data_IF_017199461638
#
_entry.id   IF_017199461638
#
_cell.length_a   1.000
_cell.length_b   1.000
_cell.length_c   1.000
_cell.angle_alpha   90.00
_cell.angle_beta   90.00
_cell.angle_gamma   90.00
#
_symmetry.space_group_name_H-M   'P 1'
#
loop_
_entity.id
_entity.type
_entity.pdbx_description
1 polymer ?
#
# COMPACT_ATOMS: atom_id res chain seq x y z
N UNK A 1 69.46 30.09 -18.07
CA UNK A 1 68.13 30.92 -17.32
C UNK A 1 67.25 31.94 -18.73
N UNK A 2 66.49 31.32 -19.33
CA UNK A 2 65.22 31.78 -18.19
C UNK A 2 64.46 29.96 -18.43
N UNK A 3 63.85 29.52 -17.71
CA UNK A 3 62.68 28.66 -17.51
C UNK A 3 61.41 28.70 -17.97
N UNK A 4 61.00 28.22 -19.17
CA UNK A 4 59.87 28.09 -19.79
C UNK A 4 58.77 27.37 -18.99
N UNK A 5 57.76 28.21 -19.17
CA UNK A 5 56.51 27.37 -18.09
C UNK A 5 55.51 26.49 -19.25
N UNK A 6 55.22 25.20 -18.12
CA UNK A 6 54.39 24.71 -18.45
C UNK A 6 53.55 25.10 -18.22
N UNK A 7 52.22 25.63 -18.79
CA UNK A 7 51.01 25.29 -18.78
C UNK A 7 49.87 24.16 -18.06
N UNK A 8 49.99 24.14 -17.31
CA UNK A 8 48.61 22.41 -17.11
C UNK A 8 47.76 23.27 -17.06
N UNK A 9 46.80 23.29 -17.97
CA UNK A 9 44.76 23.75 -17.88
C UNK A 9 44.43 22.56 -17.32
N UNK A 10 44.62 22.42 -15.84
CA UNK A 10 43.49 21.42 -15.11
C UNK A 10 42.15 22.66 -14.93
N UNK A 11 41.16 22.93 -15.56
CA UNK A 11 39.86 23.22 -15.47
C UNK A 11 39.12 22.41 -14.68
N UNK A 12 38.77 22.26 -13.18
CA UNK A 12 38.22 21.52 -12.31
C UNK A 12 36.64 21.13 -12.98
N UNK A 13 36.77 20.00 -13.28
CA UNK A 13 35.00 19.41 -13.10
C UNK A 13 35.16 18.83 -11.58
N UNK A 14 35.77 19.27 -10.60
CA UNK A 14 35.23 18.79 -9.46
C UNK A 14 34.27 19.94 -8.09
N UNK A 15 33.63 20.59 -9.59
CA UNK A 15 32.70 21.70 -8.73
C UNK A 15 31.23 21.14 -8.87
N UNK A 16 30.74 19.97 -9.48
CA UNK A 16 29.23 19.84 -9.75
C UNK A 16 29.42 18.53 -8.53
N UNK A 17 29.96 18.44 -7.96
CA UNK A 17 29.72 17.36 -7.06
C UNK A 17 28.98 18.04 -5.65
N UNK A 18 28.02 18.98 -5.77
CA UNK A 18 27.56 19.80 -4.45
C UNK A 18 27.20 18.59 -3.93
N UNK A 19 27.22 18.58 -2.40
CA UNK A 19 27.03 18.11 -1.23
C UNK A 19 25.82 17.70 -1.06
N UNK A 20 25.31 16.87 -1.39
CA UNK A 20 23.88 16.49 -0.86
C UNK A 20 23.55 16.32 0.49
N UNK A 21 22.93 17.67 0.91
CA UNK A 21 22.90 17.05 2.01
C UNK A 21 21.79 15.95 2.59
N UNK A 22 22.70 15.25 3.62
CA UNK A 22 22.44 14.07 4.07
C UNK A 22 21.68 13.69 5.12
N UNK A 23 20.60 14.89 5.20
CA UNK A 23 19.22 14.61 5.62
C UNK A 23 18.01 14.58 5.45
N UNK A 24 17.33 13.32 5.75
CA UNK A 24 16.21 12.81 5.31
C UNK A 24 15.21 13.79 4.89
N UNK A 25 14.59 14.20 3.89
CA UNK A 25 14.13 15.20 3.42
C UNK A 25 12.27 14.69 3.37
N UNK A 26 11.63 15.31 4.47
CA UNK A 26 10.50 15.17 4.36
C UNK A 26 9.86 16.88 3.95
N UNK A 27 9.53 17.13 2.74
CA UNK A 27 8.89 17.89 2.46
C UNK A 27 6.99 17.71 1.78
N UNK A 28 6.73 19.14 1.56
CA UNK A 28 5.36 18.67 0.85
C UNK A 28 5.21 18.05 0.27
N UNK A 29 5.96 17.75 -1.16
CA UNK A 29 6.14 17.04 -2.36
C UNK A 29 6.03 15.27 -1.61
N UNK A 30 7.09 14.99 -0.66
CA UNK A 30 7.15 13.77 -0.68
C UNK A 30 5.80 13.24 0.06
N UNK A 31 5.36 13.79 1.52
CA UNK A 31 4.11 14.18 1.52
C UNK A 31 2.73 13.42 0.38
N UNK A 32 2.44 14.35 -0.44
CA UNK A 32 1.80 14.38 -1.21
C UNK A 32 1.93 13.10 -2.11
N UNK A 33 3.34 12.88 -2.58
CA UNK A 33 3.25 11.23 -3.60
C UNK A 33 3.06 10.22 -2.05
N UNK A 34 3.73 10.21 -1.29
CA UNK A 34 3.29 8.98 -0.42
C UNK A 34 1.44 9.06 0.35
N UNK A 35 0.94 10.24 0.30
CA UNK A 35 -0.65 10.06 0.59
C UNK A 35 -1.26 9.43 -0.50
N UNK A 36 -1.09 9.85 -1.78
CA UNK A 36 -1.26 9.30 -3.25
C UNK A 36 -1.16 7.99 -3.45
N UNK A 37 0.11 7.14 -2.63
CA UNK A 37 0.45 6.04 -3.03
C UNK A 37 -0.71 4.54 -1.97
N UNK A 38 -0.84 5.91 -0.96
CA UNK A 38 -1.59 5.03 0.29
C UNK A 38 -2.77 5.30 0.03
N UNK A 39 -3.64 6.15 -0.99
CA UNK A 39 -4.95 6.16 -1.06
C UNK A 39 -5.00 4.86 -2.22
N UNK A 40 -4.46 4.76 -3.22
CA UNK A 40 -4.55 3.48 -4.20
C UNK A 40 -4.60 2.35 -3.30
N UNK A 41 -3.50 1.74 -2.65
CA UNK A 41 -3.20 0.69 -2.07
C UNK A 41 -4.59 0.35 -0.78
N UNK A 42 -5.09 1.44 -0.37
CA UNK A 42 -6.12 1.52 0.72
C UNK A 42 -7.13 0.73 -0.18
N UNK A 43 -7.27 1.62 -1.35
CA UNK A 43 -8.59 1.63 -1.93
C UNK A 43 -8.79 -0.25 -2.27
N UNK A 44 -7.64 -0.50 -2.61
CA UNK A 44 -7.52 -2.10 -3.26
C UNK A 44 -7.82 -3.20 -2.64
N UNK A 45 -7.17 -2.70 -1.10
CA UNK A 45 -7.40 -3.87 0.25
C UNK A 45 -8.88 -3.30 0.62
N UNK A 46 -9.46 -2.34 0.39
CA UNK A 46 -11.05 -2.44 0.48
C UNK A 46 -11.94 -3.14 -0.41
N UNK A 47 -11.38 -2.95 -1.38
CA UNK A 47 -12.08 -3.64 -2.59
C UNK A 47 -12.35 -4.85 -2.46
N UNK A 48 -10.78 -5.45 -2.18
CA UNK A 48 -10.49 -6.94 -1.70
C UNK A 48 -11.09 -7.78 -0.52
N UNK A 49 -11.78 -6.87 0.44
CA UNK A 49 -12.37 -7.04 1.48
C UNK A 49 -13.50 -7.30 1.00
N UNK A 50 -14.23 -5.83 0.39
CA UNK A 50 -15.53 -6.39 -0.14
C UNK A 50 -16.05 -7.48 -0.58
N UNK A 51 -14.64 -8.06 -1.61
CA UNK A 51 -15.00 -9.59 -2.78
C UNK A 51 -14.48 -10.08 -1.91
N UNK A 52 -14.32 -10.35 -1.10
CA UNK A 52 -14.29 -11.52 0.08
C UNK A 52 -15.28 -11.80 0.83
N UNK A 53 -15.61 -10.46 1.11
CA UNK A 53 -17.18 -10.77 2.30
C UNK A 53 -18.25 -11.31 1.28
N UNK A 54 -18.41 -11.09 -0.10
CA UNK A 54 -19.05 -11.42 -1.00
C UNK A 54 -18.63 -12.95 -1.00
N UNK A 55 -17.98 -13.63 -1.39
CA UNK A 55 -17.22 -14.64 -1.88
C UNK A 55 -17.63 -15.53 -0.80
N UNK A 56 -17.24 -15.15 0.38
CA UNK A 56 -17.34 -16.28 1.49
C UNK A 56 -18.46 -16.62 2.23
N UNK A 57 -19.40 -15.47 1.22
CA UNK A 57 -20.99 -16.28 1.76
C UNK A 57 -22.17 -17.40 0.56
N UNK A 58 -20.96 -17.87 -0.49
CA UNK A 58 -21.65 -18.84 -1.08
C UNK A 58 -21.08 -20.48 -0.19
N UNK A 59 -22.23 -21.30 -0.97
CA UNK A 59 -21.58 -22.69 -0.22
C UNK A 59 -22.09 -23.60 -1.28
N UNK A 60 -21.01 -24.76 -1.84
CA UNK A 60 -19.39 -24.11 -0.85
C UNK A 60 -19.06 -23.03 -1.16
N UNK A 61 -17.69 -22.59 -0.76
CA UNK A 61 -17.51 -21.45 -0.61
C UNK A 61 -16.53 -21.32 -1.82
N UNK A 62 -16.53 -19.98 -2.50
CA UNK A 62 -15.91 -19.63 -4.08
C UNK A 62 -14.04 -19.87 -4.09
N UNK A 63 -13.68 -21.08 -5.10
CA UNK A 63 -12.66 -20.94 -5.06
C UNK A 63 -11.43 -19.75 -4.87
N UNK A 64 -12.29 -18.62 -5.59
CA UNK A 64 -11.66 -17.41 -5.62
C UNK A 64 -11.68 -16.70 -4.12
N UNK A 65 -12.05 -16.97 -3.11
CA UNK A 65 -11.86 -16.40 -1.83
C UNK A 65 -10.39 -16.23 -1.48
N UNK A 66 -9.76 -17.20 -1.63
CA UNK A 66 -8.52 -17.05 -1.13
C UNK A 66 -7.52 -15.68 -1.92
N UNK A 67 -8.17 -15.35 -3.17
CA UNK A 67 -7.72 -14.65 -3.88
C UNK A 67 -7.55 -13.28 -3.57
N UNK A 68 -9.31 -12.99 -3.16
CA UNK A 68 -9.52 -11.43 -2.53
C UNK A 68 -8.56 -11.39 -1.46
N UNK A 69 -8.92 -12.62 -0.77
CA UNK A 69 -8.23 -12.60 0.59
C UNK A 69 -6.81 -12.12 0.55
N UNK A 70 -5.69 -12.94 -0.04
CA UNK A 70 -4.11 -12.64 -0.30
C UNK A 70 -4.11 -11.13 -0.64
N UNK A 71 -5.04 -10.89 -1.92
CA UNK A 71 -5.00 -9.56 -2.57
C UNK A 71 -5.01 -8.29 -1.07
N UNK A 72 -6.03 -8.78 0.14
CA UNK A 72 -6.11 -7.81 1.21
C UNK A 72 -4.92 -8.15 1.84
N UNK A 73 -4.60 -9.15 2.56
CA UNK A 73 -3.56 -9.27 3.16
C UNK A 73 -2.31 -8.32 2.53
N UNK A 74 -1.85 -8.63 1.03
CA UNK A 74 -0.95 -7.73 0.40
C UNK A 74 -1.17 -6.21 1.06
N UNK A 75 -2.42 -6.17 0.46
CA UNK A 75 -2.54 -4.50 0.38
C UNK A 75 -2.43 -3.98 1.55
N UNK A 76 -3.26 -4.94 2.61
CA UNK A 76 -3.37 -4.34 3.93
C UNK A 76 -1.17 -4.24 4.86
N UNK A 77 -0.75 -5.10 4.39
CA UNK A 77 0.50 -4.92 5.12
C UNK A 77 1.61 -4.20 4.27
N UNK A 78 1.36 -3.73 3.14
CA UNK A 78 2.19 -2.34 2.30
C UNK A 78 2.00 -1.57 3.02
N UNK A 79 0.77 -1.21 3.28
CA UNK A 79 0.23 0.22 3.81
C UNK A 79 0.96 0.03 5.36
N UNK A 80 0.48 -0.70 6.23
CA UNK A 80 1.40 -1.53 7.46
C UNK A 80 2.87 -0.91 6.94
N UNK A 81 3.61 -1.47 6.26
CA UNK A 81 4.73 -1.63 5.92
C UNK A 81 5.62 0.19 5.79
N UNK A 82 4.50 0.78 4.79
CA UNK A 82 4.65 1.93 5.12
C UNK A 82 4.05 3.44 5.99
N UNK A 83 3.72 2.94 6.94
CA UNK A 83 3.40 3.90 8.36
C UNK A 83 4.44 3.23 8.94
N UNK A 84 4.65 1.97 9.09
CA UNK A 84 5.78 1.29 10.41
C UNK A 84 6.61 0.26 9.67
N UNK A 85 7.92 1.18 9.29
CA UNK A 85 8.62 0.28 8.61
C UNK A 85 9.41 -0.82 9.45
N UNK A 86 9.28 -1.78 9.05
CA UNK A 86 10.52 -3.09 10.05
C UNK A 86 11.49 -2.86 10.55
N UNK A 87 11.69 -2.73 11.63
CA UNK A 87 12.72 -2.78 12.61
C UNK A 87 13.71 -3.85 12.12
N UNK A 88 14.86 -3.30 11.86
CA UNK A 88 15.61 -4.14 11.10
C UNK A 88 16.91 -3.60 11.75
N UNK A 89 17.99 -4.13 12.13
CA UNK A 89 19.85 -3.57 12.55
C UNK A 89 20.06 -2.81 11.27
N UNK A 90 19.95 -1.15 12.05
CA UNK A 90 20.96 0.29 11.15
C UNK A 90 22.03 -0.23 10.74
N UNK A 91 22.08 -0.70 8.99
CA UNK A 91 23.60 -0.70 8.56
C UNK A 91 24.81 -0.45 9.25
N UNK A 92 25.64 -0.60 9.67
CA UNK A 92 26.88 0.06 9.76
C UNK A 92 27.96 0.73 8.84
N UNK A 93 28.21 -0.07 7.88
CA UNK A 93 28.98 0.22 7.23
C UNK A 93 28.47 0.98 5.45
N UNK A 94 27.31 1.01 5.26
CA UNK A 94 26.77 1.54 4.16
C UNK A 94 26.09 2.65 4.22
N UNK A 95 26.47 3.66 4.19
CA UNK A 95 25.72 5.15 4.37
C UNK A 95 24.73 4.96 3.24
N UNK A 96 24.86 4.14 1.65
CA UNK A 96 23.94 4.62 1.24
C UNK A 96 22.38 3.73 1.71
N UNK A 97 22.72 2.50 2.10
CA UNK A 97 21.63 1.76 3.29
C UNK A 97 21.13 2.26 4.62
N UNK A 98 22.07 3.28 5.18
CA UNK A 98 21.92 3.84 6.24
C UNK A 98 20.74 5.38 6.09
N UNK A 99 21.13 5.47 4.70
CA UNK A 99 20.43 6.87 4.56
C UNK A 99 18.95 6.74 3.66
N UNK A 100 18.99 5.24 3.31
CA UNK A 100 17.82 4.60 3.21
C UNK A 100 16.78 4.03 4.01
N UNK A 101 17.82 3.47 5.03
CA UNK A 101 17.10 2.96 6.74
C UNK A 101 16.13 4.11 7.33
N UNK A 102 17.00 5.38 7.41
CA UNK A 102 16.62 7.03 8.00
C UNK A 102 15.48 7.43 7.08
N UNK A 103 15.57 7.38 6.04
CA UNK A 103 14.47 7.62 5.22
C UNK A 103 13.05 7.14 5.60
N UNK A 104 13.08 5.68 5.80
CA UNK A 104 11.95 5.12 6.04
C UNK A 104 11.27 5.17 7.29
N UNK A 105 12.28 5.64 8.33
CA UNK A 105 11.81 5.80 9.67
C UNK A 105 11.03 7.53 9.58
N UNK A 106 12.14 8.54 9.05
CA UNK A 106 11.50 9.21 9.04
C UNK A 106 9.62 8.78 8.54
N UNK A 107 9.71 8.63 7.07
CA UNK A 107 8.23 8.25 6.48
C UNK A 107 7.65 7.93 7.54
N UNK A 108 7.80 6.85 7.85
CA UNK A 108 6.86 5.87 8.62
C UNK A 108 6.15 7.20 10.01
N UNK A 109 7.34 7.68 10.55
CA UNK A 109 6.72 8.59 12.16
C UNK A 109 5.88 9.54 11.07
N UNK A 110 6.39 10.22 9.90
CA UNK A 110 5.56 11.48 10.18
C UNK A 110 4.64 11.09 9.27
N UNK A 111 4.56 9.97 8.66
CA UNK A 111 2.93 9.31 8.02
C UNK A 111 1.87 9.05 9.44
N UNK A 112 2.48 8.17 10.43
CA UNK A 112 1.56 8.01 11.14
C UNK A 112 1.03 9.34 12.09
N UNK A 113 1.55 10.60 12.62
CA UNK A 113 1.76 11.41 13.11
C UNK A 113 0.44 12.04 12.32
N UNK A 114 0.67 12.22 10.96
CA UNK A 114 -0.26 12.96 9.64
C UNK A 114 -1.84 12.11 10.10
N UNK A 115 -1.72 10.37 9.92
CA UNK A 115 -2.82 10.28 10.12
C UNK A 115 -3.36 9.54 10.79
N UNK A 116 -3.32 9.98 12.30
CA UNK A 116 -3.30 9.55 13.66
C UNK A 116 -3.31 8.09 13.52
N UNK A 117 -2.20 7.28 13.44
CA UNK A 117 -2.45 6.10 13.22
C UNK A 117 -1.74 5.48 14.44
N UNK A 118 -1.86 5.11 15.53
CA UNK A 118 -2.10 4.90 16.52
C UNK A 118 -0.79 3.42 17.04
N UNK A 119 -0.06 3.01 17.75
CA UNK A 119 0.58 1.50 18.06
C UNK A 119 -0.23 0.36 18.00
N UNK A 120 -1.60 0.73 18.29
CA UNK A 120 -2.17 -0.49 18.59
C UNK A 120 -3.26 -0.48 17.29
N UNK A 121 -3.23 0.05 16.42
CA UNK A 121 -4.16 0.36 15.19
C UNK A 121 -4.18 -1.37 14.69
N UNK A 122 -5.36 -1.72 14.44
CA UNK A 122 -5.50 -2.94 13.63
C UNK A 122 -4.61 -3.10 12.57
N UNK A 123 -4.57 -2.55 10.92
CA UNK A 123 -3.23 -2.20 10.45
C UNK A 123 -2.20 -2.36 10.63
N UNK A 124 -1.58 -2.12 11.57
CA UNK A 124 -0.29 -2.38 12.29
C UNK A 124 -0.38 -4.43 12.60
N UNK A 125 -1.09 -5.05 12.24
CA UNK A 125 -0.94 -6.48 12.65
C UNK A 125 -0.43 -7.30 11.41
N UNK A 126 0.61 -8.02 11.38
CA UNK A 126 1.34 -8.59 10.44
C UNK A 126 0.76 -10.39 10.52
N UNK A 127 0.40 -10.71 11.80
CA UNK A 127 1.39 -12.28 11.77
C UNK A 127 0.47 -12.97 11.40
N UNK A 128 -1.06 -12.57 10.64
CA UNK A 128 -2.00 -13.55 9.43
C UNK A 128 -1.04 -13.10 8.37
N UNK A 129 -1.11 -12.51 7.81
CA UNK A 129 -0.29 -11.99 6.56
C UNK A 129 1.26 -12.96 6.32
N UNK A 130 2.34 -12.21 7.33
CA UNK A 130 3.52 -13.27 7.66
C UNK A 130 3.06 -14.82 7.63
N UNK A 131 2.33 -15.22 8.42
CA UNK A 131 1.83 -16.76 8.29
C UNK A 131 1.34 -17.28 6.98
N UNK A 132 0.71 -16.18 5.98
CA UNK A 132 -0.03 -16.52 4.38
C UNK A 132 1.78 -16.64 3.82
N UNK A 133 2.29 -15.93 3.86
CA UNK A 133 3.79 -15.95 2.88
C UNK A 133 4.29 -17.26 3.17
N UNK A 134 4.57 -17.63 4.61
CA UNK A 134 5.47 -18.57 4.71
C UNK A 134 4.76 -19.57 5.35
N UNK A 135 3.03 -19.76 4.69
CA UNK A 135 2.38 -21.22 4.35
C UNK A 135 2.92 -22.36 4.34
N UNK A 136 3.74 -22.58 3.52
CA UNK A 136 4.56 -23.57 3.11
C UNK A 136 5.31 -23.89 4.27
N UNK A 137 6.58 -23.54 4.27
CA UNK A 137 7.31 -23.52 5.23
C UNK A 137 6.99 -24.14 6.57
N UNK A 138 5.75 -23.63 6.76
CA UNK A 138 4.95 -23.93 7.99
C UNK A 138 4.32 -25.57 8.21
N UNK A 139 3.78 -25.24 6.55
CA UNK A 139 3.08 -27.29 6.29
C UNK A 139 4.64 -28.17 6.17
N UNK A 140 5.36 -27.55 5.69
CA UNK A 140 6.57 -28.53 5.83
C UNK A 140 7.12 -28.78 7.21
N UNK A 141 7.08 -28.06 8.27
CA UNK A 141 7.40 -28.59 9.32
C UNK A 141 6.40 -29.49 9.68
N UNK A 142 5.10 -28.74 9.79
CA UNK A 142 4.15 -29.73 10.36
C UNK A 142 4.45 -31.32 9.65
N UNK A 143 4.57 -31.24 8.30
CA UNK A 143 4.88 -32.95 7.99
C UNK A 143 6.10 -33.35 8.65
N UNK A 144 7.19 -33.05 8.89
CA UNK A 144 7.92 -33.14 9.39
C UNK A 144 7.84 -34.09 10.75
N UNK A 145 7.49 -32.70 11.31
CA UNK A 145 7.02 -33.23 13.09
C UNK A 145 5.98 -34.29 13.03
N UNK A 146 5.11 -34.98 11.97
CA UNK A 146 4.37 -35.81 12.08
C UNK A 146 4.93 -36.85 12.31
N UNK A 147 4.72 -38.26 13.25
CA UNK A 147 4.49 -39.57 13.67
C UNK A 147 4.57 -40.27 11.89
N UNK A 148 5.48 -40.83 11.50
CA UNK A 148 5.11 -41.56 10.33
C UNK A 148 5.08 -43.47 10.89
N UNK A 149 4.04 -43.74 10.18
CA UNK A 149 3.60 -45.36 10.24
C UNK A 149 3.97 -46.13 9.08
N UNK A 150 4.35 -47.28 9.46
CA UNK A 150 4.85 -48.35 8.52
C UNK A 150 3.43 -48.83 7.85
N UNK A 151 3.33 -49.40 6.85
CA UNK A 151 2.15 -50.22 6.20
C UNK A 151 1.77 -51.49 7.86
N UNK A 152 2.73 -52.05 7.85
CA UNK A 152 2.41 -53.10 8.62
C UNK A 152 2.07 -52.66 10.17
N UNK A 153 2.35 -51.48 10.79
CA UNK A 153 1.73 -50.76 12.01
C UNK A 153 0.39 -50.91 11.60
N UNK A 154 -0.06 -50.08 10.63
CA UNK A 154 -1.41 -49.73 10.21
C UNK A 154 -2.22 -50.86 9.90
N UNK A 155 -1.95 -52.14 9.80
CA UNK A 155 -2.19 -53.74 9.31
C UNK A 155 -2.63 -53.95 10.95
N UNK A 156 -1.18 -54.16 11.64
CA UNK A 156 -1.67 -54.02 12.97
C UNK A 156 -2.59 -53.52 13.71
N UNK A 157 -3.22 -52.41 13.53
CA UNK A 157 -4.15 -51.60 13.96
C UNK A 157 -3.93 -50.58 14.35
N UNK A 158 -2.36 -49.91 14.96
CA UNK A 158 -1.98 -48.75 15.07
C UNK A 158 -2.84 -47.47 14.49
N UNK A 159 -3.65 -46.56 15.30
CA UNK A 159 -4.35 -45.60 15.11
C UNK A 159 -3.58 -44.09 15.64
N UNK A 160 -2.74 -43.62 15.22
CA UNK A 160 -2.30 -42.81 15.59
C UNK A 160 -3.26 -40.96 15.70
N UNK A 161 -3.37 -40.82 16.57
CA UNK A 161 -3.54 -39.21 16.81
C UNK A 161 -3.22 -37.97 15.71
N UNK A 162 -3.39 -37.62 14.19
CA UNK A 162 -3.10 -36.63 13.37
C UNK A 162 -3.16 -35.99 14.35
N UNK A 163 -2.42 -34.58 14.46
CA UNK A 163 -2.58 -33.30 14.80
C UNK A 163 -2.99 -32.60 13.49
N UNK A 164 -4.18 -31.87 13.86
CA UNK A 164 -4.97 -30.86 12.53
C UNK A 164 -3.38 -29.63 12.08
N UNK A 165 -3.39 -30.16 10.46
CA UNK A 165 -2.27 -29.42 9.41
C UNK A 165 -2.95 -28.11 9.77
N UNK A 166 -1.34 -27.12 9.63
CA UNK A 166 -2.04 -25.35 9.61
C UNK A 166 -3.12 -25.23 8.34
N UNK A 167 -3.97 -24.77 9.06
CA UNK A 167 -5.02 -24.22 7.86
C UNK A 167 -5.42 -23.29 6.94
N UNK A 168 -5.82 -22.47 6.17
CA UNK A 168 -6.29 -21.18 5.75
C UNK A 168 -7.84 -21.36 5.93
N UNK A 169 -8.34 -20.42 7.33
CA UNK A 169 -9.70 -20.09 7.55
C UNK A 169 -10.36 -18.77 7.39
N UNK A 170 -11.39 -18.97 6.52
CA UNK A 170 -12.36 -17.67 6.63
C UNK A 170 -13.69 -17.91 7.93
N UNK A 171 -13.29 -16.96 9.12
CA UNK A 171 -14.86 -17.50 9.56
C UNK A 171 -15.86 -15.61 8.99
N UNK A 172 -16.62 -16.51 8.27
CA UNK A 172 -17.63 -15.27 8.11
C UNK A 172 -18.44 -14.67 8.99
N UNK A 173 -19.01 -15.47 10.20
CA UNK A 173 -19.84 -14.70 11.21
C UNK A 173 -18.81 -13.68 11.64
N UNK A 174 -17.96 -14.12 11.92
CA UNK A 174 -17.14 -13.42 13.26
C UNK A 174 -16.33 -12.43 12.31
N UNK A 175 -16.35 -12.44 10.97
CA UNK A 175 -15.18 -12.01 9.89
C UNK A 175 -13.49 -12.10 10.40
N UNK A 176 -13.11 -13.00 10.59
CA UNK A 176 -11.80 -13.09 11.18
C UNK A 176 -11.00 -14.06 9.94
N UNK A 177 -9.72 -13.86 10.11
CA UNK A 177 -8.96 -14.99 9.42
C UNK A 177 -8.26 -15.32 9.89
N UNK A 178 -8.14 -17.31 9.88
CA UNK A 178 -6.72 -17.78 10.84
C UNK A 178 -5.88 -18.25 9.74
N UNK A 179 -4.92 -18.15 9.90
CA UNK A 179 -3.53 -18.90 9.22
C UNK A 179 -2.43 -19.44 10.10
N UNK A 180 -2.79 -20.69 9.98
CA UNK A 180 -1.63 -21.50 10.64
C UNK A 180 -1.61 -20.84 12.72
N UNK A 181 -3.08 -21.16 12.99
CA UNK A 181 -3.13 -20.48 14.52
C UNK A 181 -3.10 -18.89 14.59
N UNK A 182 -2.69 -18.27 13.78
CA UNK A 182 -2.15 -16.69 13.93
C UNK A 182 -3.81 -16.12 13.17
N UNK A 183 -4.87 -15.16 13.92
CA UNK A 183 -6.00 -14.77 13.77
C UNK A 183 -5.65 -13.39 13.66
N UNK A 184 -6.94 -12.70 12.89
CA UNK A 184 -6.96 -11.47 12.16
C UNK A 184 -8.53 -11.00 12.49
N UNK A 185 -8.86 -10.20 13.17
CA UNK A 185 -10.02 -9.28 13.07
C UNK A 185 -10.39 -8.50 11.40
N UNK A 186 -10.55 -9.14 10.57
CA UNK A 186 -10.33 -8.36 9.37
C UNK A 186 -11.83 -7.17 9.21
N UNK A 187 -12.54 -6.79 9.88
CA UNK A 187 -13.81 -6.09 9.85
C UNK A 187 -12.97 -5.04 11.07
N UNK A 188 -12.00 -5.08 11.84
CA UNK A 188 -10.99 -3.94 12.28
C UNK A 188 -10.46 -3.50 11.72
N UNK A 189 -9.46 -4.49 10.90
CA UNK A 189 -8.65 -3.48 9.49
C UNK A 189 -9.67 -2.88 8.76
N UNK A 190 -10.65 -3.19 7.99
CA UNK A 190 -11.31 -2.20 7.23
C UNK A 190 -11.46 -1.34 7.54
N UNK A 191 -12.60 -1.27 8.87
CA UNK A 191 -12.69 0.46 9.56
C UNK A 191 -11.21 1.30 9.70
N UNK A 192 -10.41 0.71 10.32
CA UNK A 192 -8.81 1.17 10.16
C UNK A 192 -8.86 2.29 8.41
N UNK A 193 -8.59 0.86 7.28
CA UNK A 193 -8.54 1.38 6.21
C UNK A 193 -9.21 2.57 5.33
N UNK A 194 -10.67 2.43 6.09
CA UNK A 194 -11.62 3.21 5.87
C UNK A 194 -11.33 4.68 6.37
N UNK A 195 -11.47 4.87 7.83
CA UNK A 195 -10.65 5.78 8.40
C UNK A 195 -9.11 6.45 8.15
N UNK A 196 -8.78 6.09 7.92
CA UNK A 196 -6.94 6.05 7.05
C UNK A 196 -7.56 7.04 5.39
N UNK A 197 -7.98 5.98 4.58
CA UNK A 197 -8.41 6.57 3.22
C UNK A 197 -9.38 8.53 2.89
N UNK A 198 -10.50 8.69 4.64
CA UNK A 198 -10.93 9.38 4.78
C UNK A 198 -9.59 10.48 5.10
N UNK A 199 -8.61 10.08 5.81
CA UNK A 199 -7.46 11.32 6.41
C UNK A 199 -7.04 11.60 4.90
N UNK A 200 -6.33 10.63 4.13
CA UNK A 200 -6.04 10.85 3.35
C UNK A 200 -6.58 11.55 2.41
N UNK A 201 -7.65 11.77 2.01
CA UNK A 201 -8.61 12.40 1.28
C UNK A 201 -8.44 13.97 1.47
N UNK A 202 -8.29 14.38 2.50
CA UNK A 202 -8.99 15.28 3.28
C UNK A 202 -7.53 16.17 3.51
N UNK A 203 -6.07 15.74 2.95
CA UNK A 203 -4.76 15.98 3.23
C UNK A 203 -4.85 15.81 1.74
N UNK A 204 -5.04 15.31 0.85
CA UNK A 204 -4.81 15.39 -0.44
C UNK A 204 -5.71 14.78 -1.20
N UNK A 205 -6.56 15.88 -1.83
CA UNK A 205 -7.77 15.79 -2.29
C UNK A 205 -7.19 15.30 -3.77
N UNK A 206 -6.02 15.48 -4.75
CA UNK A 206 -5.98 14.72 -6.27
C UNK A 206 -5.77 13.17 -5.71
N UNK A 207 -5.23 12.86 -4.38
CA UNK A 207 -5.83 11.39 -4.28
C UNK A 207 -6.87 10.75 -4.85
N UNK A 208 -8.08 11.55 -4.77
CA UNK A 208 -9.07 11.33 -5.28
C UNK A 208 -9.00 10.16 -6.95
N UNK A 209 -8.23 10.64 -8.09
CA UNK A 209 -8.17 10.41 -9.17
C UNK A 209 -7.89 8.52 -9.22
N UNK A 210 -8.53 7.90 -9.33
CA UNK A 210 -8.35 6.58 -9.93
C UNK A 210 -6.97 6.16 -10.14
N UNK A 211 -6.22 6.64 -11.09
CA UNK A 211 -5.04 6.47 -11.43
C UNK A 211 -4.04 7.14 -10.49
N UNK A 212 -3.59 6.52 -9.84
CA UNK A 212 -2.48 6.97 -8.70
C UNK A 212 -1.32 7.31 -9.54
N UNK A 213 -0.87 7.42 -10.29
CA UNK A 213 0.31 7.53 -11.04
C UNK A 213 0.06 8.83 -11.62
N UNK A 214 -1.22 9.49 -12.59
CA UNK A 214 -1.76 10.34 -12.74
C UNK A 214 -1.71 11.63 -11.91
N UNK A 215 -2.43 11.09 -10.51
CA UNK A 215 -2.44 12.09 -8.77
C UNK A 215 -1.93 12.46 -8.66
N UNK A 216 -0.41 11.27 -8.88
CA UNK A 216 0.85 11.96 -8.80
C UNK A 216 1.83 12.62 -9.36
N UNK A 217 1.60 12.80 -10.45
CA UNK A 217 2.23 13.68 -11.81
C UNK A 217 1.66 15.08 -11.54
N UNK A 218 0.02 14.95 -11.72
CA UNK A 218 -1.03 16.29 -10.90
C UNK A 218 -0.59 17.34 -9.83
N UNK A 219 -0.10 16.38 -9.50
CA UNK A 219 0.41 16.62 -7.49
C UNK A 219 1.69 17.57 -7.58
N UNK A 220 2.45 16.45 -8.38
CA UNK A 220 3.85 17.31 -8.64
C UNK A 220 4.11 18.52 -9.86
N UNK A 221 2.83 18.92 -10.48
CA UNK A 221 2.69 20.14 -11.31
C UNK A 221 2.30 21.09 -10.61
N UNK A 222 1.89 21.26 -9.61
CA UNK A 222 0.99 22.07 -8.58
C UNK A 222 2.26 22.65 -7.63
N UNK A 223 3.26 21.85 -7.60
CA UNK A 223 4.63 22.92 -7.11
C UNK A 223 5.63 23.41 -8.25
N UNK A 224 5.11 23.00 -9.41
CA UNK A 224 6.25 23.83 -10.46
C UNK A 224 5.65 25.30 -10.45
N UNK A 225 7.16 26.27 -10.50
CA UNK A 225 6.82 27.36 -10.82
C UNK A 225 5.38 27.87 -12.05
N UNK A 226 4.43 28.99 -11.24
CA UNK A 226 3.41 29.34 -12.75
C UNK A 226 4.05 29.12 -14.14
N UNK A 227 5.52 29.40 -14.38
CA UNK A 227 6.26 29.61 -15.58
C UNK A 227 6.23 28.07 -15.71
N UNK A 228 6.49 27.05 -15.09
CA UNK A 228 6.29 25.61 -15.45
C UNK A 228 5.43 24.81 -15.65
N UNK A 229 4.46 25.43 -15.50
CA UNK A 229 3.13 25.02 -15.79
C UNK A 229 2.64 24.82 -16.87
N UNK A 230 2.72 23.79 -17.83
CA UNK A 230 2.05 23.37 -19.36
C UNK A 230 0.53 23.90 -19.01
N UNK A 231 0.91 25.32 -20.03
CA UNK A 231 -0.15 25.92 -20.36
C UNK A 231 -0.69 24.62 -21.75
N UNK A 232 -1.68 23.81 -21.64
CA UNK A 232 -2.03 23.28 -22.48
C UNK A 232 -2.77 24.12 -23.91
N UNK A 233 -2.49 23.67 -25.12
CA UNK A 233 -2.99 24.94 -26.32
C UNK A 233 -4.30 24.59 -26.22
N UNK A 234 -5.47 25.42 -25.88
CA UNK A 234 -6.56 25.95 -25.91
C UNK A 234 -6.64 25.38 -27.70
N UNK A 235 -7.86 25.00 -28.01
CA UNK A 235 -8.17 24.78 -29.17
C UNK A 235 -8.33 25.85 -30.42
N UNK A 236 -7.83 26.97 -29.64
CA UNK A 236 -8.52 28.36 -29.87
C UNK A 236 -7.38 29.34 -29.76
N UNK A 237 -6.54 30.08 -30.39
CA UNK A 237 -5.42 31.01 -30.45
C UNK A 237 -5.82 32.20 -29.47
N UNK A 238 -6.93 32.24 -29.47
CA UNK A 238 -7.37 33.66 -28.72
C UNK A 238 -8.25 33.18 -27.29
N UNK A 239 -7.77 32.25 -27.26
CA UNK A 239 -8.54 31.76 -25.51
C UNK A 239 -7.72 32.02 -24.53
N UNK A 240 -7.59 32.69 -22.96
CA UNK A 240 -6.68 32.71 -22.40
C UNK A 240 -6.21 31.38 -21.37
N UNK A 241 -5.63 30.71 -21.52
CA UNK A 241 -5.66 29.54 -20.43
C UNK A 241 -5.53 29.47 -19.13
N UNK A 242 -6.00 29.41 -18.05
CA UNK A 242 -6.16 28.80 -16.57
C UNK A 242 -5.72 27.31 -16.80
N UNK A 243 -4.93 27.03 -16.32
CA UNK A 243 -4.74 25.96 -15.48
C UNK A 243 -5.10 25.21 -14.24
N UNK A 244 -6.64 25.26 -14.66
CA UNK A 244 -7.78 24.95 -13.26
C UNK A 244 -8.84 24.91 -13.36
N UNK A 245 -9.49 24.05 -13.67
CA UNK A 245 -11.12 23.97 -13.64
C UNK A 245 -11.45 25.27 -12.95
N UNK A 246 -12.54 26.21 -12.88
CA UNK A 246 -13.04 26.80 -12.01
C UNK A 246 -13.44 26.17 -10.75
N UNK A 247 -13.39 26.34 -9.22
CA UNK A 247 -13.85 25.63 -8.40
C UNK A 247 -15.10 25.26 -8.36
N UNK A 248 -16.10 26.02 -9.15
CA UNK A 248 -17.13 25.80 -9.48
C UNK A 248 -17.85 25.27 -10.26
N UNK A 249 -16.86 24.45 -11.03
CA UNK A 249 -16.52 24.04 -12.01
C UNK A 249 -16.44 22.32 -11.80
N UNK A 250 -14.88 22.02 -11.17
CA UNK A 250 -14.67 21.23 -9.80
C UNK A 250 -16.11 20.57 -9.32
N UNK A 251 -16.37 21.48 -8.48
CA UNK A 251 -17.80 21.06 -7.79
C UNK A 251 -19.17 20.25 -8.80
N UNK A 252 -19.63 21.06 -9.77
CA UNK A 252 -20.37 20.48 -11.03
C UNK A 252 -19.71 19.16 -11.35
N UNK A 253 -18.31 19.04 -11.81
CA UNK A 253 -18.22 17.71 -12.10
C UNK A 253 -18.35 16.54 -11.09
N UNK A 254 -17.82 16.81 -9.70
CA UNK A 254 -17.93 16.14 -8.76
C UNK A 254 -19.32 15.48 -8.23
N UNK A 255 -20.31 16.38 -8.32
CA UNK A 255 -22.08 16.60 -9.18
C UNK A 255 -22.27 15.00 -9.45
N UNK A 256 -21.85 15.21 -10.95
CA UNK A 256 -22.10 14.96 -12.17
C UNK A 256 -21.86 13.21 -11.95
N UNK A 257 -20.59 13.12 -11.51
CA UNK A 257 -19.69 11.50 -10.95
C UNK A 257 -20.95 11.01 -9.74
N UNK A 258 -20.84 11.82 -8.66
CA UNK A 258 -22.18 11.24 -7.60
C UNK A 258 -22.97 10.97 -8.04
N UNK A 259 -23.66 11.26 -8.87
CA UNK A 259 -24.78 10.86 -9.38
C UNK A 259 -25.05 9.82 -10.51
N UNK A 260 -23.96 9.75 -11.24
CA UNK A 260 -23.64 8.70 -12.30
C UNK A 260 -22.93 7.35 -11.41
N UNK A 261 -22.78 7.42 -10.56
CA UNK A 261 -22.41 6.44 -9.41
C UNK A 261 -23.45 5.57 -8.96
N UNK A 262 -24.33 6.85 -8.18
CA UNK A 262 -25.79 6.19 -7.79
C UNK A 262 -26.52 5.56 -8.91
N UNK A 263 -26.88 6.17 -10.54
CA UNK A 263 -27.61 5.42 -11.00
C UNK A 263 -26.78 3.71 -11.18
N UNK A 264 -25.45 3.71 -11.09
CA UNK A 264 -24.99 2.58 -11.28
C UNK A 264 -25.53 1.49 -10.17
N UNK A 265 -25.09 2.02 -9.09
CA UNK A 265 -25.63 1.33 -7.88
C UNK A 265 -27.38 0.85 -7.44
N UNK A 266 -28.02 1.45 -8.22
CA UNK A 266 -29.77 1.42 -8.36
C UNK A 266 -29.26 0.42 -9.59
N UNK A 267 -28.87 0.83 -10.56
CA UNK A 267 -29.20 -0.73 -11.73
C UNK A 267 -28.58 -2.06 -10.89
N UNK A 268 -27.17 -2.05 -10.37
CA UNK A 268 -26.92 -3.51 -9.38
C UNK A 268 -27.79 -4.25 -8.63
N UNK A 269 -28.98 -3.07 -8.19
CA UNK A 269 -30.02 -3.57 -7.24
C UNK A 269 -31.07 -4.15 -8.04
N UNK A 270 -31.27 -3.94 -9.07
CA UNK A 270 -32.85 -4.21 -9.74
C UNK A 270 -32.65 -5.26 -10.88
N UNK A 271 -30.91 -6.06 -10.84
CA UNK A 271 -31.31 -7.38 -11.50
C UNK A 271 -31.30 -8.51 -10.20
N UNK A 272 -32.60 -9.21 -10.14
CA UNK A 272 -32.58 -10.34 -9.44
C UNK A 272 -32.34 -11.52 -9.99
N UNK A 273 -31.50 -12.42 -9.80
CA UNK A 273 -31.00 -13.87 -10.14
C UNK A 273 -31.65 -14.90 -8.84
#
# INVERSE_FOLDING_TARGET
MPAAEGHKAGAGLDGIMNAVNDEPVWDERAQRVYLTHLARDVRIALVALEESKLLANTVPPDPRLWASVDTFLTYAARLSKMVKPIDGARPKKDLQKQAAYDRRKLRGEKLRELLGVEETSAVLSRSVRDSSEHFDERLDAWVFEQERFTADELEAGARPAMESPPMRIVDNEAWTIEVAGDVLEIGAVGRELERILASVLRLEPLARFSHADAAVLLSLMQTAPPELRLSAPSRRPDEPVTAGLDPEELLSLEQRWAADFAKLDERGRQEPV
#
